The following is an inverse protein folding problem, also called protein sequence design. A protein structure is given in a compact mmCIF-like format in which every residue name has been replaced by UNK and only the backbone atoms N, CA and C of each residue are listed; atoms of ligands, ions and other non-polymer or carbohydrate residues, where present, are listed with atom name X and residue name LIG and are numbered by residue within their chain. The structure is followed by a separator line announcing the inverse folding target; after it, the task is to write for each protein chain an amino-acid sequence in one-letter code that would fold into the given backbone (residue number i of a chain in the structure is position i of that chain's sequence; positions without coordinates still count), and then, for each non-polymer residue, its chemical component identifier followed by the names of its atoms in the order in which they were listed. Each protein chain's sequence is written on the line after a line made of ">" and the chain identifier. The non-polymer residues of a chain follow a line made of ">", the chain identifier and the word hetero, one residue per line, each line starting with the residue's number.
data_IF_847281556526
#
_entry.id   IF_847281556526
#
_cell.length_a   1.000
_cell.length_b   1.000
_cell.length_c   1.000
_cell.angle_alpha   90.00
_cell.angle_beta   90.00
_cell.angle_gamma   90.00
#
_symmetry.space_group_name_H-M   'P 1'
#
loop_
_entity.id
_entity.type
_entity.pdbx_description
1 polymer ?
#
# COMPACT_ATOMS: atom_id res chain seq x y z
N UNK A 1 38.34 -24.40 -7.82
CA UNK A 1 37.75 -25.70 -7.62
C UNK A 1 36.50 -25.73 -8.29
N UNK A 2 37.19 -26.06 -9.51
CA UNK A 2 36.19 -26.15 -10.53
C UNK A 2 35.15 -27.45 -10.28
N UNK A 3 34.35 -27.35 -11.36
CA UNK A 3 33.10 -28.54 -11.54
C UNK A 3 31.55 -27.92 -12.29
N UNK A 4 32.19 -27.70 -14.00
CA UNK A 4 31.68 -27.56 -14.64
C UNK A 4 30.63 -29.24 -14.94
N UNK A 5 28.87 -29.04 -15.32
CA UNK A 5 28.68 -29.83 -16.09
C UNK A 5 27.67 -29.62 -17.30
N UNK A 6 27.77 -29.21 -18.76
CA UNK A 6 27.25 -29.71 -19.46
C UNK A 6 25.55 -30.23 -19.26
N UNK A 7 24.87 -29.58 -20.65
CA UNK A 7 24.84 -29.83 -22.12
C UNK A 7 22.96 -29.60 -22.48
N UNK A 8 23.70 -28.42 -23.78
CA UNK A 8 23.92 -28.64 -24.46
C UNK A 8 22.38 -29.18 -25.78
N UNK A 9 22.33 -28.70 -26.99
CA UNK A 9 21.14 -28.67 -28.18
C UNK A 9 19.55 -28.59 -27.87
N UNK A 10 18.65 -27.51 -28.69
CA UNK A 10 18.67 -27.69 -30.12
C UNK A 10 18.20 -26.52 -30.54
N UNK A 11 17.97 -25.51 -31.18
CA UNK A 11 16.87 -24.62 -31.92
C UNK A 11 16.11 -24.88 -33.37
N UNK A 12 15.66 -23.99 -33.06
CA UNK A 12 15.00 -23.79 -34.20
C UNK A 12 13.81 -22.30 -34.76
N UNK A 13 14.39 -21.61 -35.28
CA UNK A 13 13.88 -20.04 -36.00
C UNK A 13 12.56 -20.38 -36.67
N UNK A 14 11.47 -19.40 -36.42
CA UNK A 14 10.31 -19.27 -37.16
C UNK A 14 9.60 -17.84 -36.89
N UNK A 15 10.27 -16.76 -38.03
CA UNK A 15 9.67 -15.92 -38.38
C UNK A 15 8.18 -16.06 -38.85
N UNK A 16 6.84 -15.53 -38.17
CA UNK A 16 6.04 -14.99 -38.98
C UNK A 16 4.99 -13.75 -38.26
N UNK A 17 5.05 -12.92 -39.77
CA UNK A 17 3.97 -11.85 -39.88
C UNK A 17 2.91 -11.70 -39.56
N UNK A 18 2.85 -10.00 -38.65
CA UNK A 18 1.58 -10.06 -37.90
C UNK A 18 0.37 -10.16 -38.77
N UNK A 19 -0.65 -9.61 -38.38
CA UNK A 19 -2.31 -9.32 -38.60
C UNK A 19 -3.13 -8.63 -37.49
N UNK A 20 -3.52 -7.12 -38.07
CA UNK A 20 -4.72 -7.09 -37.68
C UNK A 20 -5.75 -7.58 -36.99
N UNK A 21 -6.64 -7.63 -36.22
CA UNK A 21 -7.67 -8.28 -36.06
C UNK A 21 -8.38 -8.10 -34.43
N UNK A 22 -9.60 -7.58 -34.88
CA UNK A 22 -10.53 -7.60 -33.25
C UNK A 22 -11.37 -8.40 -33.27
N UNK A 23 -11.81 -9.31 -32.46
CA UNK A 23 -13.06 -9.84 -31.88
C UNK A 23 -12.89 -11.51 -31.09
N UNK A 24 -13.02 -11.44 -30.20
CA UNK A 24 -13.77 -12.90 -29.31
C UNK A 24 -13.08 -14.00 -29.03
N UNK A 25 -13.04 -14.27 -27.84
CA UNK A 25 -14.07 -15.84 -27.06
C UNK A 25 -12.01 -16.93 -26.81
N UNK A 26 -11.80 -17.05 -25.62
CA UNK A 26 -11.82 -17.87 -24.32
C UNK A 26 -10.57 -18.82 -25.03
N UNK A 27 -9.77 -18.67 -24.43
CA UNK A 27 -8.68 -19.57 -23.56
C UNK A 27 -7.77 -19.38 -22.62
N UNK A 28 -7.73 -19.83 -21.27
CA UNK A 28 -7.59 -20.05 -19.95
C UNK A 28 -6.33 -20.67 -20.45
N UNK A 29 -4.97 -19.82 -19.89
CA UNK A 29 -3.49 -19.61 -19.57
C UNK A 29 -3.14 -18.81 -18.43
N UNK A 30 -2.63 -19.79 -17.36
CA UNK A 30 -1.76 -19.33 -16.09
C UNK A 30 -1.21 -18.37 -16.49
N UNK A 31 -1.34 -16.80 -15.81
CA UNK A 31 -0.26 -15.85 -16.03
C UNK A 31 -0.16 -15.48 -14.38
N UNK A 32 1.29 -15.72 -14.30
CA UNK A 32 1.60 -15.38 -13.02
C UNK A 32 1.31 -13.69 -12.32
N UNK A 33 0.28 -13.60 -11.53
CA UNK A 33 -0.31 -12.13 -11.24
C UNK A 33 0.99 -11.36 -10.38
N UNK A 34 1.87 -10.70 -11.17
CA UNK A 34 2.41 -9.48 -10.84
C UNK A 34 1.40 -9.02 -11.18
N UNK A 35 0.72 -8.26 -9.59
CA UNK A 35 -0.34 -7.06 -9.53
C UNK A 35 0.43 -6.37 -9.87
N UNK A 36 -0.04 -5.73 -10.83
CA UNK A 36 0.56 -4.25 -11.69
C UNK A 36 -0.10 -3.29 -10.63
N UNK A 37 0.87 -2.31 -10.17
CA UNK A 37 0.27 -1.17 -9.70
C UNK A 37 -0.34 -0.42 -10.04
N UNK A 38 -2.01 -0.72 -10.23
CA UNK A 38 -2.37 0.80 -10.47
C UNK A 38 -2.38 1.94 -9.63
N UNK A 39 -2.30 3.34 -10.35
CA UNK A 39 -1.85 4.45 -9.79
C UNK A 39 -3.62 5.03 -10.45
N UNK A 40 -4.30 5.33 -9.64
CA UNK A 40 -5.74 6.36 -10.04
C UNK A 40 -5.26 7.14 -9.05
N UNK A 41 -5.98 8.66 -10.24
CA UNK A 41 -6.52 9.54 -8.92
C UNK A 41 -7.96 9.15 -7.47
N UNK A 42 -7.53 8.04 -7.32
CA UNK A 42 -8.38 7.40 -5.54
C UNK A 42 -8.87 9.00 -4.75
N UNK A 43 -10.24 9.23 -4.76
CA UNK A 43 -10.08 9.97 -3.66
C UNK A 43 -10.05 9.78 -2.43
N UNK A 44 -9.34 9.91 -1.89
CA UNK A 44 -8.70 9.63 -0.09
C UNK A 44 -8.39 11.22 0.77
N UNK A 45 -9.19 10.70 2.28
CA UNK A 45 -9.38 11.74 2.89
C UNK A 45 -8.65 11.40 4.28
N UNK A 46 -8.17 12.44 4.93
CA UNK A 46 -6.78 11.92 6.12
C UNK A 46 -7.18 12.81 7.21
N UNK A 47 -7.65 12.28 7.86
CA UNK A 47 -7.67 13.73 9.57
C UNK A 47 -6.92 13.20 10.47
N UNK A 48 -6.52 14.38 10.87
CA UNK A 48 -5.52 13.95 12.09
C UNK A 48 -6.01 14.74 12.81
N UNK A 49 -6.51 14.26 14.52
CA UNK A 49 -6.70 15.48 16.05
C UNK A 49 -7.93 16.03 14.86
N UNK A 50 -8.65 15.58 14.10
CA UNK A 50 -9.89 15.90 13.85
C UNK A 50 -9.75 17.32 12.83
N UNK A 51 -8.63 17.42 12.02
CA UNK A 51 -8.21 18.39 11.11
C UNK A 51 -7.65 17.92 9.87
N UNK A 52 -8.68 18.07 8.66
CA UNK A 52 -8.20 17.51 7.09
C UNK A 52 -6.89 17.88 6.77
N UNK A 53 -6.13 16.97 6.62
CA UNK A 53 -4.56 17.71 5.63
C UNK A 53 -4.74 17.76 4.81
N UNK A 54 -5.99 17.90 3.92
CA UNK A 54 -5.67 18.15 2.96
C UNK A 54 -4.81 17.61 1.60
N UNK A 55 -4.71 15.81 1.75
CA UNK A 55 -3.69 15.32 1.16
C UNK A 55 -4.03 14.92 -0.20
N UNK A 56 -2.88 15.85 -1.12
CA UNK A 56 -2.78 16.00 -2.50
C UNK A 56 -1.95 14.58 -3.07
N UNK A 57 -2.50 14.38 -4.71
CA UNK A 57 -1.71 13.42 -4.87
C UNK A 57 -2.73 11.75 -5.61
N UNK A 58 -1.91 11.01 -5.84
CA UNK A 58 -2.65 9.54 -5.74
C UNK A 58 -2.44 8.79 -4.77
N UNK A 59 -3.58 7.53 -5.25
CA UNK A 59 -3.43 6.77 -4.41
C UNK A 59 -2.98 5.19 -5.08
N UNK A 60 -1.79 5.12 -4.04
CA UNK A 60 -1.27 3.36 -5.01
C UNK A 60 -1.04 2.71 -3.76
N UNK A 61 -1.76 1.39 -4.30
CA UNK A 61 -2.12 0.05 -3.39
C UNK A 61 -0.96 -1.00 -4.20
N UNK A 62 -0.55 -2.16 -2.97
CA UNK A 62 0.43 -2.74 -3.74
C UNK A 62 0.45 -4.22 -2.42
N UNK A 63 0.00 -5.15 -3.09
CA UNK A 63 0.16 -6.47 -1.98
C UNK A 63 1.72 -7.00 -1.68
N UNK A 64 1.55 -7.32 -1.00
CA UNK A 64 3.11 -8.11 -0.51
C UNK A 64 2.98 -8.63 0.48
N UNK A 65 3.65 -10.10 0.64
CA UNK A 65 3.92 -10.71 1.93
C UNK A 65 3.07 -10.78 2.61
N UNK A 66 1.54 -11.04 2.00
CA UNK A 66 0.04 -11.21 2.55
C UNK A 66 -0.29 -9.90 3.27
N UNK A 67 0.24 -8.72 2.89
CA UNK A 67 -0.21 -7.21 3.17
C UNK A 67 -0.40 -6.41 1.82
N UNK A 68 -1.40 -5.68 2.07
CA UNK A 68 -2.02 -4.57 1.34
C UNK A 68 -1.32 -3.38 1.86
N UNK A 69 -0.17 -2.63 0.97
CA UNK A 69 0.40 -1.56 1.30
C UNK A 69 -0.34 -0.23 0.86
N UNK A 70 -0.29 0.89 1.68
CA UNK A 70 -1.16 1.87 0.97
C UNK A 70 -0.36 2.91 1.31
N UNK A 71 -0.22 3.77 -0.03
CA UNK A 71 0.24 4.67 -0.42
C UNK A 71 -0.38 5.80 -0.85
N UNK A 72 -0.58 6.98 0.21
CA UNK A 72 -1.06 8.02 0.08
C UNK A 72 -0.49 9.17 -0.47
N UNK A 73 -1.25 10.47 -1.66
CA UNK A 73 -0.50 11.61 -1.80
C UNK A 73 0.70 11.25 -2.62
N UNK A 74 1.73 12.38 -2.15
CA UNK A 74 3.00 12.23 -2.91
C UNK A 74 3.79 12.07 -1.95
N UNK A 75 5.08 11.54 -1.99
CA UNK A 75 6.30 11.07 -1.57
C UNK A 75 6.85 12.00 -0.51
N UNK A 76 6.52 13.09 -0.57
CA UNK A 76 6.50 13.98 0.53
C UNK A 76 6.20 14.17 1.79
N UNK A 77 4.58 13.60 1.56
CA UNK A 77 3.36 13.66 2.30
C UNK A 77 3.69 12.37 3.79
N UNK A 78 4.25 11.31 3.27
CA UNK A 78 4.99 10.55 4.03
C UNK A 78 3.46 9.60 4.46
N UNK A 79 2.02 9.60 4.13
CA UNK A 79 1.02 8.79 4.19
C UNK A 79 1.40 7.96 3.98
N UNK A 80 0.65 6.78 5.03
CA UNK A 80 0.67 5.59 4.51
C UNK A 80 0.00 4.33 5.65
N UNK A 81 -0.69 3.24 4.84
CA UNK A 81 -1.09 2.12 5.79
C UNK A 81 -0.87 0.90 5.48
N UNK A 82 -0.70 0.06 6.09
CA UNK A 82 -0.17 -1.53 6.09
C UNK A 82 -0.95 -2.24 6.87
N UNK A 83 -2.14 -3.08 5.83
CA UNK A 83 -3.18 -3.67 6.46
C UNK A 83 -3.23 -5.22 6.27
N UNK A 84 -3.43 -6.58 6.41
CA UNK A 84 -3.46 -7.64 6.30
C UNK A 84 -3.93 -7.90 5.00
N UNK A 85 -3.84 -8.83 3.92
CA UNK A 85 -4.81 -8.99 2.80
C UNK A 85 -6.07 -10.06 3.26
N UNK A 86 -6.90 -9.81 2.52
CA UNK A 86 -8.40 -10.60 2.99
C UNK A 86 -9.66 -9.88 2.99
N UNK A 87 -10.79 -10.31 3.17
CA UNK A 87 -12.07 -9.72 3.80
C UNK A 87 -12.33 -8.81 4.93
N UNK A 88 -11.32 -9.54 5.92
CA UNK A 88 -11.49 -8.88 7.34
C UNK A 88 -9.98 -8.51 7.81
N UNK A 89 -9.41 -7.41 6.97
CA UNK A 89 -7.98 -7.08 7.35
C UNK A 89 -7.71 -6.65 8.71
N UNK A 90 -6.58 -6.47 9.37
CA UNK A 90 -6.20 -6.00 10.25
C UNK A 90 -5.04 -4.93 10.10
N UNK A 91 -4.95 -3.80 11.02
CA UNK A 91 -3.81 -3.11 10.96
C UNK A 91 -2.77 -3.45 11.38
N UNK A 92 -1.57 -3.09 10.18
CA UNK A 92 -0.52 -3.57 10.73
C UNK A 92 0.59 -2.32 10.95
N UNK A 93 0.54 -1.58 10.04
CA UNK A 93 0.61 0.02 10.68
C UNK A 93 0.17 1.15 10.03
N UNK A 94 0.22 2.02 10.33
CA UNK A 94 -0.05 3.56 10.16
C UNK A 94 1.26 4.74 9.73
N UNK A 95 1.55 5.25 8.89
CA UNK A 95 2.32 6.67 8.78
C UNK A 95 1.59 7.68 8.61
N UNK A 96 1.71 8.70 9.22
CA UNK A 96 0.97 9.67 9.19
C UNK A 96 1.79 11.28 8.78
N UNK A 97 3.24 11.15 8.78
CA UNK A 97 4.29 12.08 8.14
C UNK A 97 4.23 12.73 8.72
N UNK A 98 4.72 13.94 8.88
CA UNK A 98 5.15 14.74 9.94
C UNK A 98 4.09 15.90 9.98
N UNK A 99 3.66 16.07 11.21
CA UNK A 99 2.48 16.82 11.67
C UNK A 99 2.61 17.72 13.24
N UNK A 100 2.93 18.72 12.52
CA UNK A 100 3.19 19.98 13.41
C UNK A 100 5.28 19.71 14.31
N UNK A 101 5.65 19.17 13.48
CA UNK A 101 7.09 18.80 13.70
C UNK A 101 6.98 17.41 14.42
N UNK A 102 5.98 16.86 14.65
CA UNK A 102 5.73 15.40 15.20
C UNK A 102 5.56 14.64 14.16
N UNK A 103 6.21 13.49 13.69
CA UNK A 103 6.33 12.23 13.04
C UNK A 103 5.30 11.39 14.09
N UNK A 104 4.38 11.20 13.43
CA UNK A 104 2.97 10.71 13.69
C UNK A 104 3.05 9.04 12.81
N UNK A 105 2.87 8.11 13.77
CA UNK A 105 2.46 7.34 13.15
C UNK A 105 1.51 5.55 14.37
N UNK A 106 1.56 4.56 13.89
CA UNK A 106 1.12 3.06 14.68
C UNK A 106 1.09 2.17 13.94
N UNK A 107 1.93 1.12 14.91
CA UNK A 107 2.45 -0.28 14.94
C UNK A 107 1.87 -0.87 15.70
N UNK A 108 1.30 -2.27 14.95
CA UNK A 108 0.40 -3.04 15.79
C UNK A 108 1.46 -4.24 16.28
N UNK A 109 1.14 -4.45 18.16
CA UNK A 109 2.29 -4.95 18.91
C UNK A 109 3.57 -3.93 19.05
N UNK A 110 2.87 -2.62 19.02
CA UNK A 110 3.98 -1.99 20.04
C UNK A 110 3.75 -1.53 21.43
N UNK A 111 2.42 -1.95 21.42
CA UNK A 111 2.17 -1.42 23.25
C UNK A 111 1.64 0.54 23.29
N UNK A 112 1.45 1.13 21.99
CA UNK A 112 0.71 2.16 22.19
C UNK A 112 0.28 2.57 20.28
N UNK A 113 -1.32 3.29 21.21
CA UNK A 113 -1.82 3.39 20.22
C UNK A 113 -2.80 2.34 20.09
N UNK A 114 -3.55 2.42 18.64
CA UNK A 114 -4.66 1.42 18.50
C UNK A 114 -4.82 2.04 17.05
N UNK A 115 -5.45 0.72 15.88
CA UNK A 115 -5.49 1.38 15.21
C UNK A 115 -6.66 0.34 14.43
N UNK A 116 -8.00 0.40 13.57
CA UNK A 116 -8.84 -0.67 12.94
C UNK A 116 -8.65 -0.24 11.70
N UNK A 117 -9.35 -1.25 11.21
CA UNK A 117 -9.83 -0.67 9.37
C UNK A 117 -10.95 -1.72 9.43
N UNK A 118 -11.96 -0.80 8.33
CA UNK A 118 -13.25 -1.39 7.94
C UNK A 118 -13.15 -1.62 6.55
N UNK A 119 -13.33 -2.74 5.85
CA UNK A 119 -12.96 -2.84 4.46
C UNK A 119 -14.45 -3.11 3.55
N UNK A 120 -14.41 -1.91 2.61
CA UNK A 120 -15.25 -2.56 1.58
C UNK A 120 -15.31 -2.31 0.42
N UNK A 121 -15.07 -3.46 -0.05
CA UNK A 121 -14.68 -3.65 -1.87
C UNK A 121 -13.30 -2.97 -1.51
N UNK A 122 -12.72 -2.39 -2.59
CA UNK A 122 -11.31 -1.68 -2.52
C UNK A 122 -11.37 -0.33 -1.37
N UNK A 123 -12.58 -0.28 -0.86
CA UNK A 123 -12.48 0.88 0.27
C UNK A 123 -11.72 0.45 1.57
N UNK A 124 -10.81 1.33 1.93
CA UNK A 124 -10.43 0.82 3.28
C UNK A 124 -11.01 2.20 3.99
N UNK A 125 -11.14 2.13 5.48
CA UNK A 125 -11.49 3.24 6.32
C UNK A 125 -10.77 2.45 7.51
N UNK A 126 -9.71 3.57 7.57
CA UNK A 126 -8.94 3.03 9.09
C UNK A 126 -8.70 4.10 9.98
N UNK A 127 -8.97 3.88 11.30
CA UNK A 127 -9.03 4.70 12.10
C UNK A 127 -8.68 4.29 13.36
N UNK A 128 -8.11 5.04 14.21
CA UNK A 128 -7.35 4.87 15.41
C UNK A 128 -6.91 6.33 15.83
N UNK A 129 -5.46 5.88 16.99
CA UNK A 129 -4.46 7.01 17.39
C UNK A 129 -3.18 6.55 17.09
N UNK A 130 -2.57 7.27 16.44
CA UNK A 130 -0.95 7.62 16.29
C UNK A 130 0.02 8.03 17.37
N UNK A 131 1.03 7.74 17.71
CA UNK A 131 2.08 7.93 18.52
C UNK A 131 3.11 8.93 17.96
N UNK A 132 4.06 10.07 18.47
CA UNK A 132 5.01 10.27 18.11
C UNK A 132 6.14 10.89 19.18
N UNK A 133 6.76 11.34 19.35
CA UNK A 133 8.16 11.83 19.63
C UNK A 133 8.03 13.49 19.52
N UNK A 134 8.00 14.38 20.58
CA UNK A 134 8.25 15.59 20.26
C UNK A 134 9.60 16.18 20.77
N UNK A 135 10.24 16.22 19.82
CA UNK A 135 11.75 16.76 20.40
C UNK A 135 12.07 18.01 21.03
N UNK A 136 11.08 18.96 21.41
CA UNK A 136 10.87 19.90 22.50
C UNK A 136 10.14 19.25 23.40
N UNK A 137 9.55 17.98 23.82
CA UNK A 137 9.52 17.53 24.64
C UNK A 137 9.47 16.30 24.46
N UNK A 138 10.58 15.53 24.65
CA UNK A 138 10.69 13.88 24.22
C UNK A 138 10.18 12.84 25.61
N UNK A 139 10.04 13.39 27.05
CA UNK A 139 9.88 13.08 28.00
C UNK A 139 8.52 12.32 28.38
N UNK A 140 7.52 12.99 26.94
CA UNK A 140 5.91 12.73 27.11
C UNK A 140 5.72 11.97 25.54
N UNK A 141 5.57 11.22 25.32
CA UNK A 141 4.78 10.94 23.90
C UNK A 141 3.49 11.77 23.42
N UNK A 142 3.42 12.39 21.97
CA UNK A 142 2.33 13.11 21.58
C UNK A 142 1.63 12.00 20.75
N UNK A 143 -0.01 12.18 21.41
CA UNK A 143 -0.93 10.73 21.25
C UNK A 143 -1.77 11.71 20.11
N UNK A 144 -2.68 11.44 19.07
CA UNK A 144 -3.40 11.41 18.21
C UNK A 144 -4.17 10.99 17.97
N UNK A 145 -5.66 11.07 17.32
CA UNK A 145 -6.59 10.64 16.57
C UNK A 145 -6.44 10.63 15.44
N UNK A 146 -6.62 9.58 14.39
CA UNK A 146 -6.75 9.49 13.39
C UNK A 146 -7.48 9.07 12.38
N UNK A 147 -8.48 9.08 11.21
CA UNK A 147 -8.66 8.88 10.54
C UNK A 147 -8.27 9.00 9.02
N UNK A 148 -8.62 7.74 8.01
CA UNK A 148 -7.87 7.78 6.53
C UNK A 148 -9.08 6.82 6.35
N UNK A 149 -9.89 7.53 5.30
CA UNK A 149 -10.60 6.51 4.24
C UNK A 149 -9.51 6.69 2.25
N UNK A 150 -9.81 5.38 1.51
CA UNK A 150 -8.60 5.60 1.08
C UNK A 150 -9.50 4.38 -0.06
N UNK A 151 -9.42 4.64 -1.46
CA UNK A 151 -10.23 3.04 -2.64
C UNK A 151 -8.89 3.37 -3.51
N UNK A 152 -8.68 2.10 -2.95
CA UNK A 152 -7.35 1.14 -3.89
C UNK A 152 -7.94 1.11 -5.68
N UNK A 153 -7.20 1.66 -6.69
CA UNK A 153 -7.69 1.04 -7.66
C UNK A 153 -7.99 0.21 -8.20
#
# INVERSE_FOLDING_TARGET
>A
MNRQLVVAVSGAALLIAGLSGCGGSDKSETTGETSSAAAAEGKSTVTIDGADQEVKGTVVCSDMGGNTNIAIGDATAGIGAVVTTGDEPTVVSVGLGNVNGVTLGYASGSGQGEAKVDKDDKTYKISGTATGVDMANPMAPVTKPFEIEVTCP
#
